data_IF_194374933468
#
_entry.id   IF_194374933468
#
_cell.length_a   1.000
_cell.length_b   1.000
_cell.length_c   1.000
_cell.angle_alpha   90.00
_cell.angle_beta   90.00
_cell.angle_gamma   90.00
#
_symmetry.space_group_name_H-M   'P 1'
#
loop_
_entity.id
_entity.type
_entity.pdbx_description
1 polymer ?
#
# COMPACT_ATOMS: atom_id res chain seq x y z
N UNK A 1 6.25 -21.01 -26.53
CA UNK A 1 6.81 -20.41 -25.35
C UNK A 1 6.07 -20.87 -24.04
N UNK A 2 6.73 -20.88 -22.89
CA UNK A 2 6.14 -20.60 -21.21
C UNK A 2 4.95 -19.74 -21.21
N UNK A 3 3.74 -20.42 -20.63
CA UNK A 3 2.93 -19.03 -20.14
C UNK A 3 3.18 -18.53 -19.50
N UNK A 4 3.22 -17.17 -18.93
CA UNK A 4 3.37 -16.44 -17.85
C UNK A 4 2.59 -14.96 -17.04
N UNK A 5 2.27 -15.07 -16.05
CA UNK A 5 1.68 -13.65 -15.64
C UNK A 5 2.61 -13.00 -15.10
N UNK A 6 2.83 -11.77 -15.37
CA UNK A 6 3.79 -10.91 -14.60
C UNK A 6 3.12 -9.54 -14.19
N UNK A 7 2.79 -9.53 -12.62
CA UNK A 7 1.66 -8.22 -12.26
C UNK A 7 2.71 -7.64 -11.27
N UNK A 8 2.69 -6.55 -12.19
CA UNK A 8 3.56 -5.46 -11.49
C UNK A 8 3.07 -4.10 -10.51
N UNK A 9 2.84 -4.61 -9.26
CA UNK A 9 2.53 -3.93 -8.34
C UNK A 9 3.41 -2.69 -7.65
N UNK A 10 2.89 -1.87 -6.87
CA UNK A 10 3.35 -0.51 -6.42
C UNK A 10 3.33 -0.58 -4.69
N UNK A 11 4.04 -0.52 -3.82
CA UNK A 11 3.44 0.07 -2.61
C UNK A 11 2.83 -1.07 -1.64
N UNK A 12 3.37 -2.58 -1.93
CA UNK A 12 2.24 -3.27 -1.70
C UNK A 12 2.16 -3.07 0.34
N UNK A 13 0.90 -3.06 0.80
CA UNK A 13 0.73 -3.12 2.11
C UNK A 13 -0.15 -4.33 2.65
N UNK A 14 -0.15 -4.40 3.81
CA UNK A 14 -0.54 -5.70 4.54
C UNK A 14 -0.57 -6.15 6.02
N UNK A 15 -1.46 -6.83 6.70
CA UNK A 15 -0.75 -7.15 7.73
C UNK A 15 0.01 -8.48 7.95
N UNK A 16 1.03 -8.63 8.06
CA UNK A 16 2.34 -9.36 7.99
C UNK A 16 3.22 -9.27 9.79
N UNK A 17 2.77 -10.31 10.61
CA UNK A 17 3.70 -10.51 11.90
C UNK A 17 5.47 -10.28 11.72
N UNK A 18 6.03 -10.59 10.19
CA UNK A 18 7.23 -10.27 10.84
C UNK A 18 8.22 -10.03 9.50
N UNK A 19 7.22 -8.41 9.22
CA UNK A 19 7.24 -7.54 7.86
C UNK A 19 6.89 -6.70 8.32
N UNK A 20 7.07 -5.10 8.57
CA UNK A 20 6.73 -3.81 9.12
C UNK A 20 6.46 -3.66 7.54
N UNK A 21 5.77 -2.75 7.09
CA UNK A 21 5.28 -1.93 5.79
C UNK A 21 4.95 -0.66 6.06
N UNK A 22 4.82 0.13 5.68
CA UNK A 22 4.44 2.13 5.52
C UNK A 22 3.72 2.13 6.44
N UNK A 23 2.52 1.65 5.97
CA UNK A 23 1.30 1.57 6.81
C UNK A 23 1.34 1.18 8.20
N UNK A 24 2.02 -0.02 8.73
CA UNK A 24 2.19 -0.34 10.02
C UNK A 24 2.94 0.12 10.58
N UNK A 25 3.65 0.78 10.04
CA UNK A 25 5.13 1.73 10.65
C UNK A 25 4.42 2.99 11.03
N UNK A 26 3.46 3.67 10.14
CA UNK A 26 2.44 5.00 10.78
C UNK A 26 1.77 4.48 11.96
N UNK A 27 0.87 3.21 11.98
CA UNK A 27 0.07 3.18 12.74
C UNK A 27 0.97 2.88 13.97
N UNK A 28 2.20 2.25 14.07
CA UNK A 28 2.80 1.94 15.44
C UNK A 28 3.55 3.29 15.60
N UNK A 29 3.57 4.20 14.82
CA UNK A 29 3.83 6.12 15.42
C UNK A 29 2.50 6.30 16.29
N UNK A 30 1.59 5.86 15.82
CA UNK A 30 0.28 6.78 15.99
C UNK A 30 -0.21 6.24 17.15
N UNK A 31 0.12 5.10 17.62
CA UNK A 31 -0.01 4.68 18.93
C UNK A 31 0.77 4.80 20.03
N UNK A 32 1.88 4.89 19.90
CA UNK A 32 3.13 5.91 20.60
C UNK A 32 2.99 7.24 20.86
N UNK A 33 1.98 7.77 20.16
CA UNK A 33 1.81 9.20 20.36
C UNK A 33 3.32 10.50 19.92
N UNK A 34 4.11 9.40 18.97
CA UNK A 34 5.35 9.78 17.94
C UNK A 34 4.66 10.44 17.06
N UNK A 35 5.82 12.28 16.94
CA UNK A 35 5.08 12.66 16.17
C UNK A 35 5.98 12.17 14.63
N UNK A 36 5.80 12.18 13.47
CA UNK A 36 5.74 11.96 12.51
C UNK A 36 6.05 12.87 11.50
N UNK A 37 7.24 12.85 10.62
CA UNK A 37 7.63 13.68 9.56
C UNK A 37 7.78 12.55 8.21
N UNK A 38 7.04 13.30 7.38
CA UNK A 38 6.45 12.60 6.22
C UNK A 38 7.19 13.71 4.51
N UNK A 39 7.92 12.93 3.72
CA UNK A 39 8.25 13.30 2.56
C UNK A 39 7.12 13.42 1.80
N UNK A 40 6.51 14.33 0.81
CA UNK A 40 6.03 15.03 0.23
C UNK A 40 6.06 14.87 -1.09
N UNK A 41 7.30 14.34 -1.83
CA UNK A 41 7.63 14.51 -2.88
C UNK A 41 7.36 12.86 -3.80
N UNK A 42 7.02 11.71 -3.00
CA UNK A 42 6.84 10.62 -4.16
C UNK A 42 5.48 10.00 -3.90
N UNK A 43 4.91 10.19 -5.08
CA UNK A 43 3.65 9.78 -5.34
C UNK A 43 3.54 8.61 -5.90
N UNK A 44 2.62 7.34 -5.54
CA UNK A 44 2.85 6.19 -5.50
C UNK A 44 1.03 5.34 -5.72
N UNK A 45 0.51 4.47 -6.26
CA UNK A 45 -0.72 3.46 -5.72
C UNK A 45 -0.10 2.48 -4.89
N UNK A 46 -0.23 2.94 -3.59
CA UNK A 46 -0.49 1.68 -2.69
C UNK A 46 -1.49 0.71 -2.73
N UNK A 47 -1.21 -0.76 -2.46
CA UNK A 47 -1.60 -1.89 -2.89
C UNK A 47 -1.90 -2.72 -1.82
N UNK A 48 -3.18 -2.96 -1.44
CA UNK A 48 -3.54 -3.95 -0.39
C UNK A 48 -3.40 -5.32 -0.65
N UNK A 49 -2.36 -6.04 0.06
CA UNK A 49 -2.42 -7.32 -0.37
C UNK A 49 -2.85 -8.39 -0.53
N UNK A 50 -4.24 -8.18 0.24
CA UNK A 50 -5.44 -8.89 -0.20
C UNK A 50 -5.77 -8.67 -1.67
N UNK A 51 -6.48 -7.40 -1.98
CA UNK A 51 -6.88 -6.98 -3.37
C UNK A 51 -5.83 -7.51 -4.30
N UNK A 52 -4.38 -7.50 -4.03
CA UNK A 52 -3.42 -8.15 -5.17
C UNK A 52 -3.60 -10.20 -5.04
N UNK A 53 -3.78 -10.56 -3.96
CA UNK A 53 -4.14 -11.75 -4.36
C UNK A 53 -5.42 -12.26 -4.65
N UNK A 54 -6.92 -11.47 -4.57
CA UNK A 54 -7.71 -11.79 -5.55
C UNK A 54 -7.76 -11.47 -7.07
N UNK A 55 -6.85 -10.45 -7.56
CA UNK A 55 -7.18 -10.34 -8.54
C UNK A 55 -5.39 -11.27 -9.22
N UNK A 56 -4.66 -11.53 -8.35
CA UNK A 56 -4.00 -13.02 -9.04
C UNK A 56 -4.59 -14.39 -9.44
N UNK A 57 -5.71 -14.48 -8.40
CA UNK A 57 -6.48 -16.11 -8.57
C UNK A 57 -7.47 -15.39 -9.54
N UNK A 58 -7.91 -14.10 -9.28
CA UNK A 58 -8.86 -14.20 -11.08
C UNK A 58 -8.13 -14.22 -12.41
N UNK A 59 -6.78 -14.14 -12.54
CA UNK A 59 -5.72 -13.71 -13.60
C UNK A 59 -5.60 -14.91 -13.88
N UNK A 60 -4.99 -15.78 -13.20
CA UNK A 60 -4.95 -17.83 -13.41
C UNK A 60 -6.15 -18.11 -13.96
N UNK A 61 -7.41 -17.55 -13.43
CA UNK A 61 -8.96 -18.61 -13.78
C UNK A 61 -9.01 -18.03 -15.07
N UNK A 62 -8.75 -17.28 -15.92
CA UNK A 62 -8.69 -16.40 -17.04
C UNK A 62 -7.60 -16.45 -17.96
N UNK A 63 -6.82 -18.03 -17.49
CA UNK A 63 -5.34 -18.25 -18.26
C UNK A 63 -5.22 -16.97 -18.99
N UNK A 64 -4.46 -15.74 -18.43
CA UNK A 64 -4.23 -14.79 -18.40
C UNK A 64 -2.98 -14.91 -19.01
N UNK A 65 -1.73 -14.31 -19.73
CA UNK A 65 -0.15 -14.45 -20.22
C UNK A 65 0.47 -13.61 -20.90
N UNK A 66 0.54 -12.74 -19.66
CA UNK A 66 0.47 -11.13 -20.18
C UNK A 66 1.61 -10.55 -19.12
N UNK A 67 1.73 -9.32 -19.40
CA UNK A 67 2.79 -8.01 -18.04
C UNK A 67 1.21 -7.18 -17.81
N UNK A 68 1.10 -7.29 -16.52
CA UNK A 68 -0.14 -6.48 -16.60
C UNK A 68 0.29 -5.44 -14.75
N UNK A 69 -0.51 -4.55 -14.81
CA UNK A 69 -0.01 -3.15 -13.80
C UNK A 69 -1.38 -3.07 -13.06
N UNK A 70 -0.82 -3.84 -11.73
CA UNK A 70 -1.90 -4.68 -10.48
C UNK A 70 -1.73 -3.60 -9.27
N UNK A 71 -2.16 -2.20 -8.99
CA UNK A 71 -2.19 -1.25 -7.89
C UNK A 71 -3.56 -0.86 -7.58
N UNK A 72 -2.91 -0.37 -6.60
CA UNK A 72 -4.48 0.44 -5.86
C UNK A 72 -4.78 1.90 -6.73
N UNK A 73 -6.38 1.58 -6.80
CA UNK A 73 -6.90 2.59 -7.67
C UNK A 73 -6.51 4.61 -7.34
N UNK A 74 -6.12 5.02 -6.61
CA UNK A 74 -5.61 5.90 -6.18
C UNK A 74 -4.33 6.08 -5.58
N UNK A 75 -3.85 6.99 -6.56
CA UNK A 75 -2.05 8.06 -6.95
C UNK A 75 -2.34 8.97 -5.78
N UNK A 76 -1.56 8.78 -4.42
CA UNK A 76 -1.54 9.09 -3.41
C UNK A 76 0.01 9.80 -2.92
N UNK A 77 0.38 10.96 -2.32
CA UNK A 77 1.88 11.07 -1.84
C UNK A 77 1.91 10.32 -0.45
N UNK A 78 3.16 10.16 0.63
CA UNK A 78 3.23 9.77 1.72
C UNK A 78 2.75 10.39 2.34
N UNK A 79 2.37 11.47 2.61
CA UNK A 79 1.85 12.41 3.42
C UNK A 79 0.52 11.80 3.58
N UNK A 80 -0.32 12.04 1.99
CA UNK A 80 -1.61 11.68 1.88
C UNK A 80 -1.81 10.41 2.19
N UNK A 81 -0.86 9.44 2.23
CA UNK A 81 -1.15 8.38 2.62
C UNK A 81 -1.49 8.60 4.09
N UNK A 82 -0.08 8.39 4.67
CA UNK A 82 -0.66 8.76 6.49
C UNK A 82 -1.36 9.40 7.13
N UNK A 83 -1.97 10.14 6.05
CA UNK A 83 -3.07 11.37 6.81
C UNK A 83 -4.67 10.07 6.55
N UNK A 84 -4.52 9.60 5.41
CA UNK A 84 -5.87 8.24 5.03
C UNK A 84 -5.38 7.60 6.07
N UNK A 85 -4.40 6.83 6.24
CA UNK A 85 -4.46 6.09 7.37
C UNK A 85 -4.83 5.89 8.86
N UNK A 86 -4.65 7.52 8.99
CA UNK A 86 -4.86 7.81 10.56
C UNK A 86 -6.70 8.18 10.40
N UNK A 87 -7.05 8.60 9.43
CA UNK A 87 -8.55 8.82 9.56
C UNK A 87 -9.62 7.20 9.56
N UNK A 88 -8.40 6.50 8.71
CA UNK A 88 -9.21 5.29 8.64
C UNK A 88 -9.17 4.44 10.29
N UNK A 89 -8.53 4.49 11.00
CA UNK A 89 -8.04 4.29 12.10
C UNK A 89 -8.43 4.97 13.29
N UNK A 90 -8.99 5.93 13.06
CA UNK A 90 -9.07 7.13 13.70
C UNK A 90 -8.33 7.60 14.68
N UNK A 91 -7.11 7.85 14.29
CA UNK A 91 -5.99 8.40 15.09
C UNK A 91 -6.01 10.16 15.04
N UNK A 92 -6.01 10.55 16.10
CA UNK A 92 -6.38 12.31 16.39
C UNK A 92 -4.47 12.53 16.18
N UNK A 93 -3.60 12.41 14.85
CA UNK A 93 -2.27 12.93 14.97
C UNK A 93 -2.30 14.06 14.29
N UNK A 94 -1.22 14.84 14.33
CA UNK A 94 -0.57 16.04 14.05
C UNK A 94 0.58 15.19 12.94
N UNK A 95 0.75 15.71 11.42
CA UNK A 95 1.57 15.01 11.20
C UNK A 95 2.26 16.12 10.68
N UNK A 96 3.70 16.37 10.48
CA UNK A 96 4.62 17.30 9.62
C UNK A 96 5.04 16.93 8.33
N UNK A 97 5.25 18.16 7.19
CA UNK A 97 5.94 17.53 5.96
C UNK A 97 6.83 18.41 5.91
N UNK A 98 8.00 17.88 4.60
CA UNK A 98 9.11 17.84 4.23
C UNK A 98 8.89 18.66 2.93
#
# INVERSE_FOLDING_TARGET
GIDYIICRTAVLYGWYPHRKNFITWILNNLENGNKINIITNQINSPTLANNLAEILLHLIDHNKSEIIHTVGDCALNRYEMAVKCAEVFNFFATFSKD
#
